data_IF_266471267919
#
_entry.id   IF_266471267919
#
_cell.length_a   1.000
_cell.length_b   1.000
_cell.length_c   1.000
_cell.angle_alpha   90.00
_cell.angle_beta   90.00
_cell.angle_gamma   90.00
#
_symmetry.space_group_name_H-M   'P 1'
#
loop_
_entity.id
_entity.type
_entity.pdbx_description
1 polymer ?
#
# COMPACT_ATOMS: atom_id res chain seq x y z
N UNK A 1 23.65 19.27 -15.32
CA UNK A 1 23.09 19.57 -14.45
C UNK A 1 21.45 18.69 -14.52
N UNK A 2 21.05 19.28 -16.08
CA UNK A 2 19.35 18.56 -16.52
C UNK A 2 19.91 17.13 -17.08
N UNK A 3 20.96 17.02 -17.27
CA UNK A 3 21.45 15.57 -17.97
C UNK A 3 21.97 14.68 -16.78
N UNK A 4 22.05 14.55 -15.85
CA UNK A 4 22.08 14.07 -14.34
C UNK A 4 20.73 13.56 -13.61
N UNK A 5 20.03 14.54 -13.89
CA UNK A 5 18.90 14.86 -13.01
C UNK A 5 17.98 13.59 -14.13
N UNK A 6 17.98 13.51 -15.50
CA UNK A 6 17.69 12.45 -16.11
C UNK A 6 18.21 10.98 -16.17
N UNK A 7 19.33 11.32 -16.16
CA UNK A 7 19.85 9.95 -15.82
C UNK A 7 19.39 9.31 -14.67
N UNK A 8 18.95 10.02 -13.30
CA UNK A 8 19.24 9.62 -11.93
C UNK A 8 17.80 9.56 -12.05
N UNK A 9 16.92 9.88 -12.77
CA UNK A 9 15.62 10.06 -12.94
C UNK A 9 15.37 8.61 -13.87
N UNK A 10 15.95 8.37 -14.95
CA UNK A 10 16.09 6.94 -15.70
C UNK A 10 16.51 6.02 -15.00
N UNK A 11 17.68 5.74 -13.93
CA UNK A 11 18.19 4.80 -13.15
C UNK A 11 17.18 4.73 -12.11
N UNK A 12 15.93 5.61 -11.54
CA UNK A 12 15.21 5.47 -11.07
C UNK A 12 13.69 4.73 -11.27
N UNK A 13 13.44 4.93 -12.78
CA UNK A 13 12.90 4.75 -13.64
C UNK A 13 12.94 3.61 -13.75
N UNK A 14 13.95 2.97 -14.40
CA UNK A 14 14.33 1.40 -14.38
C UNK A 14 14.12 0.98 -13.19
N UNK A 15 15.04 1.63 -12.05
CA UNK A 15 14.62 0.69 -10.83
C UNK A 15 13.61 0.09 -10.32
N UNK A 16 12.44 1.04 -10.43
CA UNK A 16 10.94 1.20 -10.32
C UNK A 16 10.50 -0.50 -11.08
N UNK A 17 10.95 -0.16 -12.53
CA UNK A 17 10.54 -1.08 -13.17
C UNK A 17 10.89 -2.18 -13.14
N UNK A 18 12.42 -2.18 -12.88
CA UNK A 18 12.77 -4.06 -12.14
C UNK A 18 12.67 -4.27 -10.70
N UNK A 19 12.19 -3.22 -10.12
CA UNK A 19 11.07 -3.68 -8.89
C UNK A 19 10.32 -4.39 -9.16
N UNK A 20 9.82 -4.27 -10.16
CA UNK A 20 8.12 -4.66 -10.65
C UNK A 20 8.12 -6.39 -11.06
N UNK A 21 9.58 -6.55 -12.01
CA UNK A 21 10.45 -7.50 -12.57
C UNK A 21 11.08 -8.75 -11.51
N UNK A 22 12.05 -8.09 -10.63
CA UNK A 22 12.69 -9.15 -9.68
C UNK A 22 11.34 -10.02 -8.55
N UNK A 23 10.57 -9.55 -8.55
CA UNK A 23 9.13 -10.72 -7.91
C UNK A 23 8.49 -11.15 -8.15
N UNK A 24 9.03 -12.12 -9.57
CA UNK A 24 8.84 -12.97 -10.24
C UNK A 24 9.56 -14.72 -10.07
N UNK A 25 10.72 -14.40 -9.41
CA UNK A 25 11.98 -15.62 -9.18
C UNK A 25 12.05 -16.63 -7.95
N UNK A 26 11.53 -16.65 -6.70
CA UNK A 26 11.94 -17.57 -5.45
C UNK A 26 10.67 -18.63 -5.55
N UNK A 27 10.57 -19.55 -5.40
CA UNK A 27 10.22 -20.58 -5.37
C UNK A 27 9.77 -21.29 -3.91
N UNK A 28 8.70 -21.80 -3.53
CA UNK A 28 8.84 -23.23 -2.34
C UNK A 28 9.56 -23.46 -1.19
N UNK A 29 9.77 -22.71 -0.42
CA UNK A 29 9.65 -23.07 1.34
C UNK A 29 9.64 -21.96 2.30
N UNK A 30 9.73 -20.71 2.19
CA UNK A 30 9.58 -19.72 2.69
C UNK A 30 8.98 -18.12 2.14
N UNK A 31 7.69 -18.19 2.82
CA UNK A 31 6.61 -16.86 2.46
C UNK A 31 7.51 -16.16 3.47
N UNK A 32 7.77 -16.56 4.50
CA UNK A 32 8.61 -15.65 5.26
C UNK A 32 9.91 -14.72 4.54
N UNK A 33 10.88 -15.46 4.01
CA UNK A 33 11.82 -14.61 3.37
C UNK A 33 11.55 -13.85 2.19
N UNK A 34 10.46 -14.10 1.82
CA UNK A 34 9.38 -13.01 0.54
C UNK A 34 9.27 -12.19 1.10
N UNK A 35 8.12 -12.26 2.64
CA UNK A 35 7.71 -11.20 3.26
C UNK A 35 8.92 -10.29 3.72
N UNK A 36 9.66 -10.81 4.33
CA UNK A 36 10.86 -10.28 4.65
C UNK A 36 11.40 -9.26 3.62
N UNK A 37 11.72 -9.65 2.48
CA UNK A 37 12.74 -9.11 0.82
C UNK A 37 11.66 -7.94 0.42
N UNK A 38 10.24 -8.03 0.54
CA UNK A 38 9.04 -7.34 0.05
C UNK A 38 9.17 -5.77 1.91
N UNK A 39 9.16 -6.30 3.05
CA UNK A 39 9.47 -5.32 4.28
C UNK A 39 10.86 -4.75 3.53
N UNK A 40 11.84 -5.08 3.44
CA UNK A 40 13.00 -4.56 2.93
C UNK A 40 13.02 -3.68 1.91
N UNK A 41 12.69 -4.14 0.62
CA UNK A 41 12.92 -3.48 -0.74
C UNK A 41 11.68 -1.98 -0.86
N UNK A 42 10.24 -3.02 -1.02
CA UNK A 42 9.26 -2.39 -1.37
C UNK A 42 8.66 -1.25 0.23
N UNK A 43 8.39 -2.30 1.19
CA UNK A 43 7.62 -1.68 2.43
C UNK A 43 9.08 -0.74 3.15
N UNK A 44 9.81 -0.92 3.11
CA UNK A 44 10.92 0.33 3.61
C UNK A 44 10.82 1.93 3.05
N UNK A 45 10.80 1.70 1.82
CA UNK A 45 10.86 2.52 1.18
C UNK A 45 9.40 3.06 0.85
N UNK A 46 8.13 2.66 0.99
CA UNK A 46 7.11 3.46 1.07
C UNK A 46 6.37 3.63 2.40
N UNK A 47 6.72 3.12 3.42
CA UNK A 47 6.23 3.61 4.13
C UNK A 47 7.41 4.63 5.32
N UNK A 48 8.56 4.06 5.13
CA UNK A 48 9.63 5.81 4.99
C UNK A 48 9.21 7.19 4.34
N UNK A 49 8.37 6.78 3.11
CA UNK A 49 7.78 8.10 2.94
C UNK A 49 6.76 9.30 3.67
N UNK A 50 6.29 7.94 4.45
CA UNK A 50 4.89 8.29 5.46
C UNK A 50 5.37 8.50 6.95
N UNK A 51 6.25 7.44 7.31
CA UNK A 51 6.67 7.60 8.66
C UNK A 51 7.79 8.35 9.36
N UNK A 52 8.99 8.09 7.91
CA UNK A 52 10.27 8.65 7.95
C UNK A 52 10.29 10.04 8.03
N UNK A 53 8.95 11.36 7.92
CA UNK A 53 9.05 12.86 8.24
C UNK A 53 8.66 12.30 10.05
N UNK A 54 7.99 11.66 10.64
CA UNK A 54 7.40 11.87 11.83
C UNK A 54 8.71 11.31 12.79
N UNK A 55 9.62 10.48 12.38
CA UNK A 55 11.15 10.26 12.77
C UNK A 55 11.60 11.27 12.60
N UNK A 56 11.91 12.03 11.60
CA UNK A 56 12.72 13.05 10.94
C UNK A 56 12.69 13.91 12.44
N UNK A 57 11.26 14.39 12.52
CA UNK A 57 10.65 15.46 13.24
C UNK A 57 10.95 15.20 15.37
N UNK A 58 11.20 13.93 15.33
CA UNK A 58 11.79 13.62 16.68
C UNK A 58 13.33 13.56 16.83
N UNK A 59 13.84 13.15 15.52
CA UNK A 59 15.63 13.33 15.34
C UNK A 59 16.29 14.99 15.39
N UNK A 60 15.11 15.74 14.62
CA UNK A 60 15.82 16.99 14.91
C UNK A 60 15.84 17.75 16.23
N UNK A 61 14.75 17.44 17.13
CA UNK A 61 15.08 17.72 18.61
C UNK A 61 15.92 17.00 19.33
N UNK A 62 16.97 16.18 19.35
CA UNK A 62 17.84 15.35 19.60
C UNK A 62 19.31 15.96 19.05
N UNK A 63 19.91 15.40 20.77
CA UNK A 63 21.85 15.61 20.24
C UNK A 63 22.01 14.35 19.86
N UNK A 64 22.89 14.47 19.09
CA UNK A 64 23.94 13.45 17.93
C UNK A 64 24.22 12.21 18.56
N UNK A 65 24.41 12.34 19.90
CA UNK A 65 25.05 10.97 20.56
C UNK A 65 23.89 9.88 20.96
N UNK A 66 22.50 10.64 21.23
CA UNK A 66 20.95 9.85 21.52
C UNK A 66 20.49 9.87 20.04
N UNK A 67 20.42 10.22 19.11
CA UNK A 67 19.79 9.78 17.50
C UNK A 67 19.53 8.23 17.26
N UNK A 68 20.98 7.71 17.44
CA UNK A 68 20.99 6.05 17.38
C UNK A 68 19.95 5.40 18.61
N UNK A 69 19.76 5.78 19.92
CA UNK A 69 18.66 5.34 20.38
C UNK A 69 17.71 5.30 19.91
N UNK A 70 17.35 6.74 19.93
CA UNK A 70 15.87 6.86 19.60
C UNK A 70 15.64 6.10 18.29
N UNK A 71 16.31 5.65 17.68
CA UNK A 71 16.17 5.20 16.17
C UNK A 71 15.63 3.69 16.76
N UNK A 72 16.48 2.62 17.61
CA UNK A 72 16.45 1.65 17.85
C UNK A 72 15.17 1.61 19.16
N UNK A 73 14.83 2.75 19.57
CA UNK A 73 13.27 2.89 20.53
C UNK A 73 12.58 2.90 19.21
N UNK A 74 12.07 3.51 18.46
CA UNK A 74 11.28 3.77 17.25
C UNK A 74 11.28 2.33 16.66
N UNK A 75 12.24 1.62 16.66
CA UNK A 75 12.07 0.23 15.62
C UNK A 75 11.64 -0.56 16.04
N UNK A 76 12.06 -0.86 17.59
CA UNK A 76 11.99 -1.91 18.56
C UNK A 76 10.36 -1.70 19.20
N UNK A 77 9.51 -0.90 19.13
CA UNK A 77 8.28 -0.46 19.50
C UNK A 77 7.61 -0.49 18.03
N UNK A 78 8.28 -0.24 17.06
CA UNK A 78 7.35 -0.26 15.94
C UNK A 78 6.89 -2.05 15.56
N UNK A 79 8.41 -3.21 15.80
CA UNK A 79 8.26 -4.20 15.90
C UNK A 79 7.50 -4.92 16.28
N UNK A 80 7.90 -4.49 18.13
CA UNK A 80 6.40 -5.13 19.03
C UNK A 80 4.61 -4.86 18.47
N UNK A 81 4.55 -3.46 18.52
CA UNK A 81 3.17 -3.30 17.82
C UNK A 81 2.98 -4.30 16.74
N UNK A 82 3.78 -4.51 15.85
CA UNK A 82 3.01 -4.73 14.69
C UNK A 82 3.11 -6.59 15.05
N UNK A 83 3.70 -7.59 15.70
CA UNK A 83 3.67 -8.27 16.00
C UNK A 83 2.65 -8.92 16.81
N UNK A 84 2.39 -7.47 17.68
CA UNK A 84 0.96 -7.85 18.63
C UNK A 84 -0.40 -7.96 17.67
N UNK A 85 -0.37 -7.17 16.92
CA UNK A 85 -1.38 -7.00 15.71
C UNK A 85 -1.68 -7.86 14.80
N UNK A 86 -0.52 -8.47 14.08
CA UNK A 86 -0.42 -9.76 13.53
C UNK A 86 -0.60 -10.72 13.96
N UNK A 87 -0.88 -11.16 15.33
CA UNK A 87 -1.19 -12.13 16.10
C UNK A 87 -2.56 -12.22 15.83
N UNK A 88 -2.45 -11.14 17.10
CA UNK A 88 -4.17 -10.31 16.82
C UNK A 88 -4.97 -10.77 15.74
N UNK A 89 -4.73 -10.18 14.69
CA UNK A 89 -5.14 -10.23 13.13
C UNK A 89 -5.38 -11.84 12.56
N UNK A 90 -4.05 -12.11 12.89
CA UNK A 90 -4.22 -14.46 12.52
C UNK A 90 -5.43 -14.54 13.83
N UNK A 91 -5.47 -14.76 14.37
CA UNK A 91 -6.46 -15.04 15.58
C UNK A 91 -8.24 -14.64 15.26
N UNK A 92 -8.25 -13.48 14.62
CA UNK A 92 -9.49 -12.77 14.64
C UNK A 92 -9.76 -13.17 12.93
N UNK A 93 -9.06 -13.90 12.16
CA UNK A 93 -8.74 -14.51 10.66
C UNK A 93 -10.26 -14.45 10.09
N UNK A 94 -10.84 -15.23 10.44
CA UNK A 94 -12.70 -15.80 10.94
C UNK A 94 -13.16 -15.11 10.80
N UNK A 95 -13.24 -13.77 11.45
CA UNK A 95 -14.38 -13.24 12.20
C UNK A 95 -14.35 -11.98 11.27
N UNK A 96 -12.83 -11.04 10.68
CA UNK A 96 -12.96 -9.85 10.29
C UNK A 96 -12.27 -9.66 9.11
N UNK A 97 -13.79 -10.08 8.22
CA UNK A 97 -13.78 -9.24 6.64
C UNK A 97 -13.22 -7.84 6.79
N UNK A 98 -12.08 -7.42 6.56
CA UNK A 98 -12.04 -5.75 6.31
C UNK A 98 -12.60 -5.06 5.22
N UNK A 99 -13.76 -4.51 5.37
CA UNK A 99 -14.53 -3.69 4.15
C UNK A 99 -13.30 -2.83 3.31
N UNK A 100 -13.31 -2.91 1.80
CA UNK A 100 -12.48 -2.66 1.32
C UNK A 100 -12.58 -0.70 1.38
N UNK A 101 -13.87 -0.32 1.29
CA UNK A 101 -14.44 1.03 1.44
C UNK A 101 -13.88 1.78 2.85
N UNK A 102 -13.22 1.16 4.02
CA UNK A 102 -12.54 1.15 5.10
C UNK A 102 -10.98 1.58 4.94
N UNK A 103 -10.42 0.68 4.02
CA UNK A 103 -9.42 0.18 3.56
C UNK A 103 -9.04 1.67 2.46
N UNK A 104 -9.70 2.02 1.82
CA UNK A 104 -9.75 3.04 0.80
C UNK A 104 -9.88 4.41 1.55
N UNK A 105 -11.32 4.54 2.08
CA UNK A 105 -10.93 6.03 2.73
C UNK A 105 -9.50 6.09 3.79
N UNK A 106 -9.03 5.16 4.74
CA UNK A 106 -7.91 5.39 5.31
C UNK A 106 -6.46 5.78 4.22
N UNK A 107 -6.72 5.85 3.29
CA UNK A 107 -5.77 5.40 2.26
C UNK A 107 -5.74 6.54 1.47
N UNK A 108 -7.02 7.33 1.03
CA UNK A 108 -7.53 8.63 0.99
C UNK A 108 -6.63 9.84 1.58
N UNK A 109 -6.72 9.71 2.91
CA UNK A 109 -6.83 10.37 4.26
C UNK A 109 -5.13 10.16 4.57
N UNK A 110 -4.56 9.30 4.22
CA UNK A 110 -2.62 9.26 4.47
C UNK A 110 -2.34 9.71 3.44
N UNK A 111 -3.18 9.93 1.92
CA UNK A 111 -2.12 10.30 0.79
C UNK A 111 -2.29 11.79 0.68
N UNK A 112 -3.46 12.40 1.88
CA UNK A 112 -3.74 13.66 2.14
C UNK A 112 -2.76 14.29 2.90
N UNK A 113 -2.29 13.56 4.07
CA UNK A 113 -1.01 13.71 4.82
C UNK A 113 0.60 13.71 4.12
N UNK A 114 0.49 12.56 3.27
CA UNK A 114 1.58 12.76 2.57
C UNK A 114 2.02 13.69 1.89
N UNK A 115 0.48 14.45 1.09
CA UNK A 115 0.95 15.59 0.22
C UNK A 115 1.44 16.34 1.17
N UNK A 116 0.44 16.75 2.34
CA UNK A 116 0.55 18.18 3.01
C UNK A 116 2.12 18.19 3.71
N UNK A 117 2.71 16.63 4.15
CA UNK A 117 4.34 16.64 4.59
C UNK A 117 4.96 17.23 3.49
N UNK A 118 4.83 16.59 2.09
CA UNK A 118 5.84 16.49 1.13
C UNK A 118 5.38 18.50 0.80
N UNK A 119 4.51 19.30 0.75
CA UNK A 119 4.53 20.68 0.23
C UNK A 119 4.83 21.30 1.74
N UNK A 120 4.69 21.07 2.81
CA UNK A 120 6.05 21.66 3.90
C UNK A 120 7.28 21.42 3.82
N UNK A 121 7.98 20.38 3.50
CA UNK A 121 9.33 19.51 2.87
C UNK A 121 9.51 20.54 2.09
N UNK A 122 8.93 20.89 0.92
CA UNK A 122 9.14 21.54 -0.27
C UNK A 122 9.51 22.85 -0.35
N UNK A 123 9.39 24.00 1.08
CA UNK A 123 9.13 25.40 1.44
C UNK A 123 8.87 26.08 0.07
N UNK A 124 8.24 25.44 -0.70
CA UNK A 124 7.62 26.61 -1.95
C UNK A 124 7.16 27.52 -1.88
N UNK A 125 6.06 27.28 -1.12
CA UNK A 125 5.50 28.92 -0.65
C UNK A 125 5.54 29.25 1.06
N UNK A 126 6.08 30.35 1.58
CA UNK A 126 5.98 31.34 2.52
C UNK A 126 4.27 30.43 3.72
N UNK A 127 3.80 30.77 2.71
CA UNK A 127 2.29 30.18 3.68
C UNK A 127 2.28 28.57 4.21
N UNK A 128 2.74 27.60 3.53
CA UNK A 128 2.85 26.49 4.28
C UNK A 128 4.33 26.35 5.35
N UNK A 129 5.13 27.41 5.48
CA UNK A 129 5.99 27.60 6.59
C UNK A 129 5.17 27.57 7.97
N UNK A 130 4.43 28.22 7.62
CA UNK A 130 3.65 28.92 8.58
C UNK A 130 2.42 27.07 9.37
N UNK A 131 1.97 26.09 8.38
CA UNK A 131 0.92 25.33 8.81
C UNK A 131 1.79 23.79 9.12
N UNK A 132 1.65 24.21 10.77
CA UNK A 132 2.26 22.93 11.52
C UNK A 132 1.00 22.89 12.38
N UNK A 133 0.60 21.33 12.07
CA UNK A 133 -0.58 21.04 12.96
C UNK A 133 -0.01 20.88 13.93
N UNK A 134 0.24 21.63 15.09
CA UNK A 134 0.56 21.42 16.49
C UNK A 134 -0.40 20.63 16.98
N UNK A 135 0.26 19.19 17.14
CA UNK A 135 -1.25 18.61 17.97
C UNK A 135 -1.86 19.62 18.88
N UNK A 136 -2.98 19.07 19.37
CA UNK A 136 -3.71 19.47 20.35
C UNK A 136 -3.46 19.64 21.45
N UNK A 137 -3.19 20.39 22.17
CA UNK A 137 -3.31 21.05 23.32
C UNK A 137 -2.64 19.57 24.41
N UNK A 138 -4.08 18.69 24.51
CA UNK A 138 -4.01 17.67 25.09
C UNK A 138 -2.80 16.47 24.97
N UNK A 139 -2.66 16.26 23.60
CA UNK A 139 -1.70 15.05 23.16
C UNK A 139 0.03 15.78 23.67
N UNK A 140 -0.56 17.39 23.00
CA UNK A 140 1.21 18.34 23.12
C UNK A 140 1.46 18.17 24.80
N UNK A 141 0.28 18.24 25.82
CA UNK A 141 0.48 18.20 27.31
C UNK A 141 1.38 16.88 27.65
N UNK A 142 0.57 15.83 27.32
CA UNK A 142 0.55 14.56 27.76
C UNK A 142 2.36 14.04 27.56
N UNK A 143 2.83 14.19 25.85
CA UNK A 143 4.07 14.53 25.60
C UNK A 143 5.12 15.49 26.34
N UNK A 144 4.82 16.60 26.53
CA UNK A 144 4.80 17.52 27.59
C UNK A 144 5.60 16.95 29.15
N UNK A 145 4.52 16.39 29.90
CA UNK A 145 4.73 15.80 31.09
C UNK A 145 5.70 14.83 30.98
N UNK A 146 5.42 13.64 30.08
CA UNK A 146 6.49 13.35 29.57
C UNK A 146 8.61 13.67 29.62
N UNK A 147 8.37 14.84 29.03
CA UNK A 147 9.47 15.65 29.12
C UNK A 147 10.73 15.76 30.10
N UNK A 148 10.44 15.62 31.38
CA UNK A 148 11.26 15.44 32.57
C UNK A 148 12.27 14.32 32.59
N UNK A 149 11.30 13.06 31.91
CA UNK A 149 11.94 11.99 31.49
C UNK A 149 12.63 11.62 29.82
N UNK A 150 13.82 12.59 29.87
CA UNK A 150 13.93 12.95 28.39
C UNK A 150 14.82 11.57 27.39
N UNK A 151 13.94 11.24 26.26
CA UNK A 151 14.62 10.65 25.11
C UNK A 151 13.87 9.72 24.71
N UNK A 152 13.26 8.66 25.71
CA UNK A 152 12.44 6.96 25.17
C UNK A 152 10.93 7.77 24.88
N UNK A 153 10.33 8.25 25.66
CA UNK A 153 8.97 7.54 24.88
C UNK A 153 8.29 8.87 24.04
N UNK A 154 8.62 9.79 23.40
CA UNK A 154 8.45 9.94 22.16
C UNK A 154 8.56 8.98 20.96
N UNK A 155 9.97 8.48 20.92
CA UNK A 155 10.16 7.47 19.88
C UNK A 155 9.26 6.47 19.72
N UNK A 156 9.15 6.31 21.34
CA UNK A 156 8.38 4.65 21.64
C UNK A 156 6.74 4.75 21.08
N UNK A 157 6.45 5.93 21.54
CA UNK A 157 4.48 5.92 21.28
C UNK A 157 4.57 6.33 19.60
N UNK A 158 5.32 6.77 19.33
CA UNK A 158 5.38 7.43 17.86
C UNK A 158 5.51 5.67 16.59
N UNK A 159 6.28 5.23 16.98
CA UNK A 159 6.78 3.58 17.00
C UNK A 159 5.54 2.75 16.72
N UNK A 160 5.03 2.62 18.07
CA UNK A 160 3.28 2.46 18.31
C UNK A 160 2.76 2.60 17.42
N UNK A 161 2.40 4.26 17.23
CA UNK A 161 1.31 4.97 16.80
C UNK A 161 1.43 4.45 14.95
N UNK A 162 2.81 4.14 14.74
CA UNK A 162 2.68 3.71 12.91
C UNK A 162 1.91 2.53 12.68
N UNK A 163 1.21 1.58 13.71
CA UNK A 163 0.10 0.48 13.45
C UNK A 163 -1.62 0.96 12.47
N UNK A 164 -1.60 2.77 13.08
CA UNK A 164 -2.47 3.56 12.61
C UNK A 164 -2.24 4.50 11.72
N UNK A 165 -1.07 4.36 11.05
CA UNK A 165 -0.61 4.88 9.79
C UNK A 165 0.14 3.75 8.72
N UNK A 166 -1.28 2.77 8.37
CA UNK A 166 -0.59 2.00 7.58
C UNK A 166 -0.53 2.26 5.88
N UNK A 167 0.88 1.39 5.56
CA UNK A 167 0.74 1.82 4.06
C UNK A 167 0.31 1.00 3.49
N UNK A 168 -0.05 1.37 2.05
CA UNK A 168 -0.79 0.05 1.08
C UNK A 168 0.00 -1.04 1.37
N UNK A 169 1.02 -1.37 1.15
CA UNK A 169 1.90 -2.65 1.34
C UNK A 169 1.46 -3.36 2.76
N UNK A 170 1.59 -2.38 4.05
CA UNK A 170 1.21 -3.02 5.12
C UNK A 170 0.03 -3.42 5.25
N UNK A 171 -1.00 -3.17 4.79
CA UNK A 171 -2.24 -3.37 4.64
C UNK A 171 -2.63 -4.64 3.85
N UNK A 172 -1.74 -4.93 2.87
CA UNK A 172 -1.44 -6.11 2.33
C UNK A 172 -1.12 -7.13 2.68
N UNK A 173 -0.29 -7.08 4.06
CA UNK A 173 0.27 -8.02 4.52
C UNK A 173 -0.63 -8.11 5.82
N UNK A 174 -0.89 -7.30 6.72
CA UNK A 174 -2.83 -7.23 7.27
C UNK A 174 -3.56 -8.34 6.71
N UNK A 175 -3.75 -8.13 5.66
CA UNK A 175 -4.90 -8.96 5.22
C UNK A 175 -4.38 -10.38 5.07
N UNK A 176 -3.41 -10.62 4.45
CA UNK A 176 -2.49 -12.02 4.52
C UNK A 176 -2.21 -12.49 5.62
N UNK A 177 -2.34 -11.94 6.75
CA UNK A 177 -2.01 -12.33 8.48
C UNK A 177 -3.49 -12.46 8.57
N UNK A 178 -4.27 -11.84 8.59
CA UNK A 178 -5.77 -12.07 8.85
C UNK A 178 -6.02 -13.94 7.77
N UNK A 179 -5.73 -13.57 6.76
CA UNK A 179 -6.06 -15.28 6.05
C UNK A 179 -5.22 -15.91 6.50
N UNK A 180 -3.93 -16.11 6.92
CA UNK A 180 -3.13 -17.25 7.85
C UNK A 180 -4.16 -17.97 9.33
N UNK A 181 -5.68 -17.20 9.25
CA UNK A 181 -5.99 -18.18 10.48
C UNK A 181 -5.45 -18.61 11.80
N UNK A 182 -4.19 -18.06 12.25
CA UNK A 182 -3.14 -18.29 13.02
C UNK A 182 -2.60 -17.07 13.61
N UNK A 183 -2.26 -17.05 15.04
CA UNK A 183 -1.74 -16.26 15.75
C UNK A 183 -0.23 -15.89 15.61
N UNK A 184 0.53 -17.41 15.46
CA UNK A 184 1.83 -17.46 15.60
C UNK A 184 2.42 -17.25 14.25
N UNK A 185 1.71 -17.15 13.19
CA UNK A 185 1.57 -17.09 12.06
C UNK A 185 1.54 -16.10 11.11
N UNK A 186 0.46 -15.09 11.83
CA UNK A 186 0.10 -13.89 11.10
C UNK A 186 1.03 -12.84 12.41
N UNK A 187 1.63 -13.42 13.48
CA UNK A 187 2.86 -12.38 14.07
C UNK A 187 3.92 -12.36 13.40
N UNK A 188 4.28 -13.52 12.83
CA UNK A 188 5.45 -13.91 12.34
C UNK A 188 5.77 -13.07 10.56
N UNK A 189 4.55 -12.96 9.93
CA UNK A 189 4.05 -12.55 8.86
C UNK A 189 4.36 -10.95 8.95
N UNK A 190 3.86 -10.49 9.85
CA UNK A 190 3.76 -9.10 9.95
C UNK A 190 5.68 -8.75 10.92
N UNK A 191 6.26 -9.29 11.71
CA UNK A 191 7.09 -9.65 12.57
C UNK A 191 8.49 -9.29 11.45
N UNK A 192 8.25 -10.39 10.25
CA UNK A 192 9.17 -10.97 9.34
C UNK A 192 9.27 -9.55 7.99
N UNK A 193 7.93 -8.72 7.98
CA UNK A 193 8.09 -7.24 7.27
C UNK A 193 8.57 -6.21 7.99
N UNK A 194 8.41 -6.58 9.11
CA UNK A 194 8.98 -4.74 9.74
C UNK A 194 10.35 -5.21 9.74
N UNK A 195 10.89 -6.56 10.40
CA UNK A 195 12.47 -6.93 10.09
C UNK A 195 12.98 -6.29 9.21
N UNK A 196 12.62 -6.74 7.98
CA UNK A 196 12.80 -6.16 6.60
C UNK A 196 12.94 -4.59 6.26
N UNK A 197 12.09 -3.92 7.03
CA UNK A 197 11.96 -1.95 6.86
C UNK A 197 13.18 -1.99 7.38
N UNK A 198 13.40 -2.63 8.66
CA UNK A 198 14.24 -2.44 9.94
C UNK A 198 15.92 -1.59 9.39
N UNK A 199 16.47 -2.38 8.11
CA UNK A 199 18.00 -1.67 7.84
C UNK A 199 17.45 -0.28 7.27
N UNK A 200 16.81 -0.17 6.39
CA UNK A 200 16.29 1.09 5.52
C UNK A 200 16.29 2.16 6.45
N UNK A 201 15.34 2.09 7.49
CA UNK A 201 14.72 2.97 8.39
C UNK A 201 15.94 3.40 9.21
N UNK A 202 16.45 2.46 9.59
CA UNK A 202 18.02 2.40 10.08
C UNK A 202 18.87 3.71 9.63
N UNK A 203 19.29 3.62 7.87
CA UNK A 203 20.10 3.87 7.31
C UNK A 203 19.35 5.44 7.13
N UNK A 204 18.26 5.33 6.57
CA UNK A 204 17.75 6.64 6.02
C UNK A 204 17.13 7.67 7.50
N UNK A 205 17.18 7.16 8.63
CA UNK A 205 17.05 7.50 9.83
C UNK A 205 18.94 8.56 10.50
N UNK A 206 19.36 8.23 10.23
CA UNK A 206 20.83 8.62 10.52
C UNK A 206 21.11 9.32 9.35
N UNK A 207 20.76 8.91 8.03
CA UNK A 207 21.36 9.61 7.11
C UNK A 207 20.14 11.43 6.55
N UNK A 208 19.37 11.33 7.42
CA UNK A 208 18.00 12.48 7.09
C UNK A 208 18.68 13.74 6.78
N UNK A 209 19.48 13.90 7.42
CA UNK A 209 20.40 15.39 7.83
C UNK A 209 20.92 15.46 6.81
N UNK A 210 21.93 14.65 6.47
CA UNK A 210 22.84 14.74 4.90
C UNK A 210 22.19 14.76 3.91
N UNK A 211 21.05 14.02 3.56
CA UNK A 211 20.11 13.09 2.23
C UNK A 211 19.17 15.15 2.22
N UNK A 212 18.78 15.62 3.37
CA UNK A 212 18.09 16.79 2.88
C UNK A 212 18.76 18.31 2.75
N UNK A 213 20.08 18.09 3.30
CA UNK A 213 20.76 19.14 2.66
C UNK A 213 20.94 19.19 1.32
N UNK A 214 21.19 18.12 0.59
CA UNK A 214 21.31 18.23 -0.50
C UNK A 214 20.26 18.80 -1.68
N UNK A 215 20.39 20.43 -2.22
CA UNK A 215 19.35 20.75 -2.87
C UNK A 215 18.26 19.37 -4.15
N UNK A 216 19.47 18.69 -5.00
CA UNK A 216 18.72 17.67 -5.92
C UNK A 216 17.95 16.76 -4.88
N UNK A 217 18.30 16.18 -3.99
CA UNK A 217 17.82 15.01 -3.50
C UNK A 217 16.71 15.73 -2.87
N UNK A 218 16.79 16.80 -1.83
CA UNK A 218 15.55 17.32 -1.65
C UNK A 218 14.01 17.18 -1.99
N UNK A 219 14.40 17.75 -3.78
CA UNK A 219 13.62 18.13 -4.24
C UNK A 219 13.41 16.68 -5.02
N UNK A 220 13.76 15.82 -5.13
CA UNK A 220 13.47 14.06 -5.88
C UNK A 220 13.11 13.63 -4.67
N UNK A 221 13.17 13.60 -3.55
CA UNK A 221 12.56 13.02 -2.14
C UNK A 221 11.10 13.80 -2.17
N UNK A 222 10.98 15.17 -2.21
CA UNK A 222 9.84 15.97 -2.31
C UNK A 222 8.78 15.36 -3.40
N UNK A 223 9.39 14.93 -4.78
CA UNK A 223 8.42 14.79 -6.01
C UNK A 223 8.43 13.35 -5.80
N UNK A 224 8.73 12.53 -5.47
CA UNK A 224 8.56 11.55 -4.92
C UNK A 224 7.32 10.98 -4.00
N UNK A 225 7.62 11.86 -2.61
CA UNK A 225 6.34 11.64 -2.45
C UNK A 225 5.06 12.56 -2.33
N UNK A 226 5.47 13.03 -3.54
CA UNK A 226 4.13 14.00 -4.15
C UNK A 226 3.35 13.30 -4.96
N UNK A 227 4.47 12.09 -5.95
CA UNK A 227 3.76 10.91 -6.85
C UNK A 227 2.75 9.79 -5.72
N UNK A 228 3.92 9.59 -4.39
CA UNK A 228 3.20 8.57 -3.94
C UNK A 228 1.88 9.00 -3.24
N UNK A 229 2.06 10.50 -2.69
CA UNK A 229 0.32 10.86 -2.07
C UNK A 229 -0.44 10.93 -3.24
N UNK A 230 -0.29 11.27 -4.64
CA UNK A 230 -1.54 11.24 -5.57
C UNK A 230 -1.65 9.53 -6.05
N UNK A 231 -0.60 8.72 -5.91
CA UNK A 231 -0.79 7.42 -6.15
C UNK A 231 -1.64 6.69 -4.73
N UNK A 232 -1.93 6.85 -3.62
CA UNK A 232 -2.56 6.52 -2.57
C UNK A 232 -3.61 6.87 -2.16
N UNK A 233 -4.05 8.18 -2.51
CA UNK A 233 -5.34 8.82 -3.04
C UNK A 233 -6.10 7.91 -4.22
N UNK A 234 -5.43 8.11 -5.32
CA UNK A 234 -6.28 6.94 -6.92
C UNK A 234 -6.26 5.53 -6.13
N UNK A 235 -5.39 5.01 -5.55
CA UNK A 235 -5.67 3.54 -5.20
C UNK A 235 -7.10 3.28 -4.09
N UNK A 236 -7.14 4.75 -3.15
CA UNK A 236 -8.13 4.59 -1.79
C UNK A 236 -9.28 4.97 -2.65
N UNK A 237 -9.71 5.54 -4.39
CA UNK A 237 -10.69 5.59 -4.37
C UNK A 237 -11.06 4.39 -5.45
N UNK A 238 -10.09 4.09 -6.10
CA UNK A 238 -10.14 2.59 -6.58
C UNK A 238 -10.48 1.52 -5.58
N UNK A 239 -10.53 1.29 -4.51
CA UNK A 239 -11.09 0.31 -3.21
C UNK A 239 -12.04 0.90 -3.23
N UNK A 240 -12.43 2.19 -3.19
CA UNK A 240 -13.87 2.30 -3.02
C UNK A 240 -14.89 2.18 -3.65
N UNK A 241 -14.49 1.54 -5.40
CA UNK A 241 -15.38 1.69 -6.31
C UNK A 241 -15.85 2.50 -6.60
N UNK A 242 -14.70 3.73 -6.60
CA UNK A 242 -15.30 5.10 -7.04
C UNK A 242 -15.08 4.94 -8.45
N UNK A 243 -15.79 5.64 -9.48
CA UNK A 243 -15.99 6.07 -10.91
C UNK A 243 -15.16 7.50 -11.36
N UNK A 244 -14.35 8.12 -10.31
CA UNK A 244 -13.43 9.12 -10.16
C UNK A 244 -11.86 8.54 -9.88
N UNK A 245 -11.57 7.80 -10.60
CA UNK A 245 -9.84 7.19 -10.97
C UNK A 245 -8.76 7.84 -12.20
N UNK A 246 -7.70 7.76 -12.00
CA UNK A 246 -7.06 8.82 -13.04
C UNK A 246 -7.10 7.82 -13.87
N UNK A 247 -6.89 6.44 -13.93
CA UNK A 247 -7.32 5.85 -14.67
C UNK A 247 -8.59 5.79 -16.19
N UNK A 248 -9.94 6.29 -14.79
CA UNK A 248 -11.22 6.41 -15.78
C UNK A 248 -11.12 8.28 -15.96
N UNK A 249 -10.34 9.05 -15.89
CA UNK A 249 -10.41 9.94 -16.26
C UNK A 249 -9.48 10.20 -17.46
N UNK A 250 -8.42 9.33 -17.57
CA UNK A 250 -7.27 9.08 -18.36
C UNK A 250 -8.42 8.49 -20.24
N UNK A 251 -9.40 7.30 -19.87
CA UNK A 251 -9.97 6.85 -20.61
C UNK A 251 -10.95 8.06 -21.68
N UNK A 252 -11.56 8.36 -20.43
CA UNK A 252 -12.58 9.50 -21.18
C UNK A 252 -11.77 10.56 -21.66
N UNK A 253 -10.62 11.32 -21.38
CA UNK A 253 -9.95 12.27 -22.13
C UNK A 253 -9.55 12.09 -23.26
N UNK A 254 -8.79 10.75 -23.34
CA UNK A 254 -7.94 9.92 -24.70
C UNK A 254 -8.85 9.77 -25.45
N UNK A 255 -10.24 9.37 -25.53
CA UNK A 255 -11.48 8.86 -26.23
C UNK A 255 -11.07 7.56 -26.57
N UNK A 256 -10.33 6.69 -25.54
CA UNK A 256 -9.77 5.05 -26.33
C UNK A 256 -10.96 4.59 -26.50
N UNK A 257 -11.33 3.64 -27.29
CA UNK A 257 -12.40 3.14 -27.34
C UNK A 257 -12.26 1.49 -26.46
N UNK A 258 -13.49 1.46 -26.04
CA UNK A 258 -13.40 -0.07 -24.54
C UNK A 258 -12.76 -0.61 -25.93
N UNK A 259 -11.79 -1.39 -25.45
CA UNK A 259 -11.14 -2.48 -25.16
C UNK A 259 -12.26 -3.69 -26.56
N UNK A 260 -11.63 -3.78 -27.40
CA UNK A 260 -12.72 -4.48 -28.45
C UNK A 260 -13.47 -5.40 -27.37
N UNK A 261 -15.04 -5.45 -27.65
CA UNK A 261 -15.38 -5.91 -26.50
C UNK A 261 -15.71 -7.21 -26.85
N UNK A 262 -14.98 -8.17 -26.10
CA UNK A 262 -14.90 -9.96 -26.29
C UNK A 262 -16.04 -10.18 -25.09
N UNK A 263 -17.51 -10.10 -25.80
CA UNK A 263 -18.58 -10.63 -24.95
C UNK A 263 -18.19 -11.98 -24.56
N UNK A 264 -19.05 -12.17 -23.05
CA UNK A 264 -18.80 -13.79 -23.18
C UNK A 264 -18.81 -14.75 -23.90
N UNK A 265 -18.12 -15.60 -24.88
CA UNK A 265 -18.57 -16.26 -25.53
C UNK A 265 -18.85 -17.75 -25.31
N UNK A 266 -18.88 -17.79 -24.23
CA UNK A 266 -19.50 -19.01 -23.48
C UNK A 266 -20.37 -18.85 -22.06
N UNK A 267 -21.83 -18.92 -22.81
CA UNK A 267 -22.61 -19.79 -21.92
C UNK A 267 -22.76 -20.77 -21.95
N UNK A 268 -21.83 -21.46 -20.66
CA UNK A 268 -22.22 -22.34 -20.41
C UNK A 268 -23.25 -22.71 -19.17
N UNK A 269 -24.23 -23.65 -19.01
CA UNK A 269 -24.85 -23.89 -18.14
C UNK A 269 -25.77 -22.80 -17.44
N UNK A 270 -26.37 -22.06 -18.64
CA UNK A 270 -26.84 -20.44 -18.04
C UNK A 270 -26.51 -19.88 -17.08
N UNK A 271 -24.74 -20.11 -17.27
CA UNK A 271 -23.91 -19.32 -16.32
C UNK A 271 -23.03 -18.51 -16.97
N UNK A 272 -22.42 -17.15 -17.04
CA UNK A 272 -21.42 -16.49 -18.11
C UNK A 272 -20.11 -16.56 -17.49
N UNK A 273 -19.50 -17.98 -17.95
CA UNK A 273 -18.23 -18.24 -17.38
C UNK A 273 -17.00 -16.97 -17.90
N UNK A 274 -16.59 -16.49 -16.94
CA UNK A 274 -15.31 -15.52 -17.32
C UNK A 274 -13.54 -15.71 -16.69
N UNK A 275 -12.49 -16.11 -17.13
CA UNK A 275 -11.60 -16.33 -17.04
C UNK A 275 -11.03 -14.87 -16.69
N UNK A 276 -10.17 -14.56 -15.18
CA UNK A 276 -9.05 -13.64 -15.36
C UNK A 276 -7.88 -14.71 -15.22
N UNK A 277 -7.03 -14.11 -15.97
CA UNK A 277 -5.02 -14.53 -15.77
C UNK A 277 -4.72 -13.67 -14.58
N UNK A 278 -4.19 -13.70 -13.96
CA UNK A 278 -3.64 -12.82 -12.70
C UNK A 278 -2.33 -13.25 -12.28
N UNK A 279 -1.58 -11.94 -13.09
CA UNK A 279 -0.41 -12.09 -12.80
C UNK A 279 0.14 -11.64 -11.59
N UNK A 280 1.86 -11.21 -11.54
CA UNK A 280 2.62 -10.21 -10.66
C UNK A 280 2.12 -9.05 -10.68
N UNK A 281 1.50 -8.74 -12.24
CA UNK A 281 1.87 -7.02 -12.73
C UNK A 281 1.04 -6.44 -13.05
N UNK A 282 -0.39 -7.42 -13.46
CA UNK A 282 -1.60 -7.01 -14.17
C UNK A 282 -2.27 -8.41 -13.71
N UNK A 283 -4.21 -8.08 -14.04
CA UNK A 283 -5.21 -8.59 -14.36
C UNK A 283 -5.48 -8.68 -15.97
N UNK A 284 -5.67 -9.58 -16.26
CA UNK A 284 -6.44 -10.32 -18.13
C UNK A 284 -7.21 -10.81 -18.00
N UNK A 285 -8.62 -10.48 -18.29
CA UNK A 285 -9.57 -10.95 -18.33
C UNK A 285 -10.04 -11.25 -19.65
N UNK A 286 -11.02 -12.74 -19.68
CA UNK A 286 -11.01 -13.28 -21.06
C UNK A 286 -12.35 -12.26 -21.68
N UNK A 287 -12.79 -11.55 -20.93
CA UNK A 287 -14.06 -11.11 -21.35
C UNK A 287 -14.33 -9.35 -20.59
N UNK A 288 -14.77 -8.57 -21.25
CA UNK A 288 -14.53 -6.68 -20.46
C UNK A 288 -16.12 -6.70 -20.31
N UNK A 289 -17.11 -7.34 -20.93
CA UNK A 289 -18.83 -6.98 -20.69
C UNK A 289 -19.22 -8.54 -20.04
N UNK A 290 -20.11 -7.54 -19.34
CA UNK A 290 -21.08 -8.97 -18.91
C UNK A 290 -22.94 -9.05 -19.00
N UNK A 291 -23.66 -9.42 -18.85
CA UNK A 291 -24.94 -9.45 -18.57
C UNK A 291 -25.23 -9.45 -17.46
N UNK A 292 -26.71 -7.95 -17.21
CA UNK A 292 -27.26 -7.90 -15.69
C UNK A 292 -28.05 -9.44 -15.60
N UNK A 293 -28.35 -9.52 -14.85
CA UNK A 293 -29.10 -10.55 -13.81
C UNK A 293 -28.70 -11.89 -14.09
N UNK A 294 -27.75 -12.28 -15.42
CA UNK A 294 -27.16 -13.62 -15.13
C UNK A 294 -26.16 -13.59 -14.32
N UNK A 295 -26.16 -15.05 -14.00
CA UNK A 295 -25.06 -15.85 -12.81
C UNK A 295 -23.84 -16.07 -13.61
N UNK A 296 -22.56 -14.90 -13.11
CA UNK A 296 -21.17 -15.24 -13.53
C UNK A 296 -20.50 -16.04 -12.57
N UNK A 297 -19.70 -16.87 -13.32
CA UNK A 297 -18.53 -17.41 -12.37
C UNK A 297 -17.54 -17.38 -12.95
N UNK A 298 -17.20 -16.72 -12.20
CA UNK A 298 -15.62 -16.01 -12.30
C UNK A 298 -14.23 -16.50 -11.61
N UNK A 299 -13.54 -17.04 -12.76
CA UNK A 299 -12.34 -18.23 -12.49
C UNK A 299 -11.48 -17.32 -12.70
N UNK A 300 -10.37 -17.36 -11.43
CA UNK A 300 -8.84 -16.37 -11.45
C UNK A 300 -8.29 -17.55 -11.48
N UNK A 301 -7.42 -17.72 -12.56
CA UNK A 301 -6.11 -18.23 -12.49
C UNK A 301 -4.33 -17.63 -11.72
N UNK A 302 -4.05 -18.16 -11.29
CA UNK A 302 -2.91 -17.91 -10.66
C UNK A 302 -1.90 -18.78 -10.90
N UNK A 303 -0.41 -18.25 -11.54
CA UNK A 303 0.54 -19.14 -12.01
C UNK A 303 2.04 -18.06 -11.22
N UNK A 304 2.65 -18.82 -10.07
CA UNK A 304 3.60 -18.35 -9.60
C UNK A 304 3.65 -16.49 -9.19
N UNK A 305 2.19 -16.30 -8.91
CA UNK A 305 2.05 -15.00 -8.12
C UNK A 305 1.99 -14.71 -6.63
N UNK A 306 3.21 -13.71 -6.50
CA UNK A 306 3.66 -13.28 -5.47
C UNK A 306 3.66 -11.62 -4.76
N UNK A 307 2.43 -11.39 -5.61
CA UNK A 307 2.69 -9.58 -5.28
C UNK A 307 1.02 -9.68 -4.92
N UNK A 308 0.92 -8.16 -4.54
CA UNK A 308 -0.75 -7.79 -4.08
C UNK A 308 -1.69 -8.39 -4.66
N UNK A 309 -1.44 -8.60 -6.05
CA UNK A 309 -2.43 -9.29 -7.01
C UNK A 309 -3.07 -10.53 -6.84
N UNK A 310 -2.39 -11.16 -5.76
CA UNK A 310 -3.14 -12.58 -5.07
C UNK A 310 -4.39 -11.76 -4.20
N UNK A 311 -4.52 -10.48 -3.88
CA UNK A 311 -5.35 -10.15 -2.52
C UNK A 311 -6.64 -9.31 -4.03
N UNK A 312 -7.87 -10.70 -4.34
CA UNK A 312 -8.29 -10.00 -5.16
C UNK A 312 -9.90 -9.62 -4.74
N UNK A 313 -10.08 -8.67 -4.93
CA UNK A 313 -11.09 -7.63 -4.64
C UNK A 313 -12.22 -6.66 -5.62
N UNK A 314 -13.39 -7.18 -5.31
CA UNK A 314 -14.73 -6.30 -6.12
C UNK A 314 -15.45 -5.67 -4.88
N UNK A 315 -14.83 -4.28 -5.21
CA UNK A 315 -15.34 -3.54 -3.45
C UNK A 315 -17.03 -3.17 -3.74
N UNK A 316 -17.28 -3.14 -4.87
CA UNK A 316 -19.20 -3.02 -4.89
C UNK A 316 -20.19 -3.91 -4.63
N UNK A 317 -19.27 -5.26 -4.31
CA UNK A 317 -19.91 -6.62 -3.94
C UNK A 317 -19.52 -6.80 -2.85
N UNK A 318 -18.51 -6.38 -2.17
CA UNK A 318 -17.89 -6.37 -0.91
C UNK A 318 -17.01 -7.76 -0.80
N UNK A 319 -16.76 -8.39 -2.03
CA UNK A 319 -15.99 -9.93 -2.28
C UNK A 319 -14.64 -9.41 -2.31
N UNK A 320 -14.08 -10.08 -1.29
CA UNK A 320 -12.26 -10.06 -1.18
C UNK A 320 -12.13 -11.90 -0.80
N UNK A 321 -11.00 -12.16 -1.70
CA UNK A 321 -10.18 -13.20 -1.53
C UNK A 321 -9.00 -13.14 -1.78
N UNK A 322 -8.40 -13.78 -1.60
CA UNK A 322 -6.83 -13.95 -1.32
C UNK A 322 -6.43 -15.63 -1.94
N UNK A 323 -6.17 -15.88 -3.46
CA UNK A 323 -5.60 -16.13 -4.32
C UNK A 323 -4.39 -17.32 -3.44
N UNK A 324 -4.04 -18.70 -3.66
CA UNK A 324 -3.10 -19.30 -3.62
C UNK A 324 -1.84 -18.66 -4.82
N UNK A 325 -0.62 -19.28 -4.36
CA UNK A 325 0.59 -18.62 -5.60
C UNK A 325 0.01 -18.96 -6.99
N UNK A 326 0.11 -20.50 -6.82
CA UNK A 326 -0.45 -21.15 -7.99
C UNK A 326 -1.78 -22.15 -7.95
N UNK A 327 -2.67 -21.43 -9.00
CA UNK A 327 -3.84 -22.58 -8.55
C UNK A 327 -5.20 -21.51 -9.37
N UNK A 328 -6.45 -22.75 -9.08
CA UNK A 328 -7.59 -21.58 -9.61
C UNK A 328 -8.44 -21.43 -8.64
N UNK A 329 -9.22 -20.74 -8.35
CA UNK A 329 -10.40 -19.85 -7.44
C UNK A 329 -11.25 -19.54 -8.26
N UNK A 330 -12.56 -19.96 -7.34
CA UNK A 330 -14.00 -19.24 -8.21
C UNK A 330 -14.61 -18.46 -7.36
N UNK A 331 -14.99 -17.72 -8.25
CA UNK A 331 -15.92 -16.96 -7.39
C UNK A 331 -17.31 -16.93 -8.31
N UNK A 332 -18.64 -16.93 -7.73
CA UNK A 332 -19.61 -16.85 -8.06
C UNK A 332 -20.89 -15.58 -7.38
N UNK A 333 -21.46 -14.85 -8.83
CA UNK A 333 -22.25 -13.38 -8.23
C UNK A 333 -23.04 -13.39 -8.98
N UNK A 334 -24.28 -12.86 -9.09
CA UNK A 334 -24.93 -12.55 -9.81
C UNK A 334 -24.89 -10.39 -10.29
N UNK A 335 -24.43 -10.01 -11.52
CA UNK A 335 -24.45 -8.25 -11.21
C UNK A 335 -25.76 -7.88 -11.66
N UNK A 336 -26.56 -7.03 -9.84
CA UNK A 336 -27.70 -6.56 -10.34
C UNK A 336 -28.01 -5.18 -10.64
N UNK A 337 -26.64 -4.09 -10.92
CA UNK A 337 -26.76 -3.03 -11.64
C UNK A 337 -26.09 -3.09 -12.63
N UNK A 338 -26.34 -1.96 -14.06
CA UNK A 338 -25.86 -1.47 -15.04
C UNK A 338 -24.61 -0.73 -14.68
N UNK A 339 -23.60 -0.86 -15.85
CA UNK A 339 -22.17 0.17 -15.56
C UNK A 339 -21.33 -0.74 -15.23
N UNK A 340 -19.99 0.10 -15.16
CA UNK A 340 -18.71 -0.53 -14.57
C UNK A 340 -18.41 -1.20 -13.25
N UNK A 341 -18.45 -2.44 -12.89
CA UNK A 341 -18.10 -3.07 -12.25
C UNK A 341 -16.52 -3.02 -12.10
N UNK A 342 -15.60 -2.69 -11.14
CA UNK A 342 -14.25 -2.53 -10.77
C UNK A 342 -14.22 -3.60 -9.90
N UNK A 343 -13.07 -4.26 -10.27
CA UNK A 343 -12.08 -5.33 -9.45
C UNK A 343 -11.12 -4.89 -9.30
N UNK A 344 -10.41 -5.07 -8.15
CA UNK A 344 -9.07 -4.80 -8.16
C UNK A 344 -7.99 -5.78 -7.15
N UNK A 345 -6.93 -5.21 -6.81
CA UNK A 345 -6.03 -5.79 -6.17
C UNK A 345 -6.39 -5.09 -4.68
N UNK A 346 -6.10 -5.63 -3.27
CA UNK A 346 -5.92 -5.14 -2.05
C UNK A 346 -5.39 -3.40 -1.96
N UNK A 347 -4.47 -3.18 -2.67
CA UNK A 347 -3.31 -1.86 -2.73
C UNK A 347 -3.96 -1.20 -3.54
N UNK A 348 -5.21 -1.50 -4.66
CA UNK A 348 -6.13 -0.38 -5.62
C UNK A 348 -4.83 -0.60 -6.78
N UNK A 349 -3.48 -1.01 -6.76
CA UNK A 349 -2.58 -0.54 -7.99
C UNK A 349 -2.78 -1.36 -8.95
N UNK A 350 -3.25 -2.67 -8.92
CA UNK A 350 -3.56 -2.94 -10.21
C UNK A 350 -5.35 -3.60 -10.33
N UNK A 351 -5.77 -2.77 -11.24
CA UNK A 351 -7.52 -2.98 -11.51
C UNK A 351 -8.04 -3.23 -12.57
N UNK A 352 -8.82 -3.43 -12.82
CA UNK A 352 -9.84 -3.87 -13.99
C UNK A 352 -11.86 -3.40 -14.13
N UNK A 353 -12.11 -3.61 -15.14
CA UNK A 353 -13.44 -3.30 -14.87
C UNK A 353 -14.15 -4.09 -15.68
N UNK A 354 -15.46 -4.52 -15.71
CA UNK A 354 -16.28 -5.18 -16.08
C UNK A 354 -17.85 -4.20 -16.79
N UNK A 355 -17.74 -4.34 -17.96
CA UNK A 355 -19.04 -3.26 -18.21
C UNK A 355 -20.14 -3.78 -18.31
N UNK A 356 -21.11 -3.89 -17.28
CA UNK A 356 -22.38 -4.42 -17.41
C UNK A 356 -23.42 -4.13 -18.11
N UNK A 357 -23.59 -5.06 -19.09
CA UNK A 357 -24.57 -4.45 -20.40
C UNK A 357 -26.53 -5.47 -20.12
N UNK A 358 -27.29 -4.83 -20.69
CA UNK A 358 -28.47 -5.93 -21.02
C UNK A 358 -28.36 -6.98 -21.35
#
# INVERSE_FOLDING_TARGET
MCIFLFDILRIILNQLLRFCEEHDKISNMSNLWIIFLTGLISGGLSCFAVQGGLLAGILAEQKNNNQKRSILIFLGSKLIAHLLLGGLLGLLGSALVITSTFQGVMQIVAGLFILLMALKISEVHPIFRNFSITPPKFIFRLLRKGSKSENFFAPLVVGFLTILIPCGITQGMMLLSVSSGNFWYGALILGSFVLGTTPIFFALGIASEKILSIKPLKIFAVLAMIYLAFASINSGQVLRGSVHTWQNYKLAITGSEPVKSEQVLNLQDGKQVVTIDVKSTSYKASATTLKIGVPVKLILKTNNVFSCARSFTIPSLNISKLLPSTGTETIEFTPTKLGKLTFTCSMGMYSGYFNIVE
#
